data_IF_930703692827
#
_entry.id   IF_930703692827
#
_cell.length_a   1.000
_cell.length_b   1.000
_cell.length_c   1.000
_cell.angle_alpha   90.00
_cell.angle_beta   90.00
_cell.angle_gamma   90.00
#
_symmetry.space_group_name_H-M   'P 1'
#
loop_
_entity.id
_entity.type
_entity.pdbx_description
1 polymer ?
#
# COMPACT_ATOMS: atom_id res chain seq x y z
N UNK A 1 2.98 -15.18 -13.17
CA UNK A 1 3.77 -13.91 -12.67
C UNK A 1 4.01 -12.73 -14.11
N UNK A 2 3.37 -11.79 -13.46
CA UNK A 2 3.12 -10.90 -14.57
C UNK A 2 3.87 -10.52 -15.44
N UNK A 3 4.29 -10.34 -16.46
CA UNK A 3 6.02 -10.50 -17.18
C UNK A 3 6.32 -9.18 -17.45
N UNK A 4 5.68 -7.98 -16.50
CA UNK A 4 5.83 -6.28 -16.39
C UNK A 4 6.67 -6.67 -15.26
N UNK A 5 5.78 -7.14 -14.33
CA UNK A 5 6.10 -6.58 -12.23
C UNK A 5 7.60 -7.10 -12.45
N UNK A 6 8.04 -8.57 -12.45
CA UNK A 6 9.23 -9.24 -12.32
C UNK A 6 10.18 -8.43 -12.90
N UNK A 7 10.29 -7.50 -13.94
CA UNK A 7 11.69 -6.92 -14.28
C UNK A 7 11.50 -5.54 -13.18
N UNK A 8 10.41 -4.86 -13.18
CA UNK A 8 9.97 -3.57 -12.62
C UNK A 8 11.00 -3.52 -10.98
N UNK A 9 10.77 -4.60 -10.29
CA UNK A 9 10.73 -5.09 -9.28
C UNK A 9 12.46 -5.08 -8.66
N UNK A 10 13.16 -5.93 -9.58
CA UNK A 10 14.07 -6.01 -10.20
C UNK A 10 15.02 -4.98 -10.48
N UNK A 11 14.61 -4.14 -11.75
CA UNK A 11 15.65 -3.03 -11.83
C UNK A 11 14.87 -1.61 -10.93
N UNK A 12 13.89 -1.13 -10.63
CA UNK A 12 13.38 -0.22 -9.74
C UNK A 12 14.07 -0.48 -8.34
N UNK A 13 14.00 0.86 -7.62
CA UNK A 13 14.67 1.23 -5.98
C UNK A 13 13.46 2.01 -5.62
N UNK A 14 13.63 1.68 -4.20
CA UNK A 14 12.86 3.32 -3.13
C UNK A 14 12.52 4.86 -3.74
N UNK A 15 13.84 5.03 -4.11
CA UNK A 15 14.56 6.19 -4.49
C UNK A 15 13.83 6.48 -5.69
N UNK A 16 13.61 5.76 -7.01
CA UNK A 16 13.15 5.36 -8.10
C UNK A 16 11.40 5.81 -7.89
N UNK A 17 11.45 5.00 -6.84
CA UNK A 17 9.88 5.08 -6.73
C UNK A 17 9.30 6.38 -6.25
N UNK A 18 10.41 6.90 -5.26
CA UNK A 18 10.17 8.50 -4.65
C UNK A 18 9.55 9.16 -5.63
N UNK A 19 10.87 9.47 -6.25
CA UNK A 19 10.32 10.06 -7.40
C UNK A 19 9.76 10.04 -8.33
N UNK A 20 8.91 9.02 -8.46
CA UNK A 20 8.18 8.60 -9.71
C UNK A 20 6.60 9.29 -8.91
N UNK A 21 6.70 8.91 -7.74
CA UNK A 21 5.30 9.51 -7.27
C UNK A 21 5.34 11.10 -6.37
N UNK A 22 6.38 11.39 -6.30
CA UNK A 22 6.76 12.91 -5.41
C UNK A 22 6.46 12.95 -4.39
N UNK A 23 6.51 11.52 -3.54
CA UNK A 23 6.08 11.14 -2.59
C UNK A 23 7.05 10.33 -1.78
N UNK A 24 6.83 10.48 -0.20
CA UNK A 24 8.26 9.80 0.51
C UNK A 24 8.16 8.34 0.56
N UNK A 25 8.24 7.44 -0.85
CA UNK A 25 7.83 5.80 -1.02
C UNK A 25 8.62 5.00 0.21
N UNK A 26 9.61 5.32 0.80
CA UNK A 26 9.90 4.50 2.45
C UNK A 26 8.74 4.80 3.52
N UNK A 27 7.98 5.66 3.53
CA UNK A 27 7.04 5.71 4.40
C UNK A 27 6.01 5.57 3.94
N UNK A 28 5.58 5.41 2.89
CA UNK A 28 4.41 4.51 2.27
C UNK A 28 4.56 3.40 2.28
N UNK A 29 5.28 2.54 1.91
CA UNK A 29 5.38 1.12 2.36
C UNK A 29 5.70 0.88 3.59
N UNK A 30 6.25 1.46 4.95
CA UNK A 30 6.09 1.34 6.08
C UNK A 30 4.92 1.59 7.01
N UNK A 31 4.04 2.89 6.52
CA UNK A 31 2.63 2.70 6.88
C UNK A 31 1.60 1.73 6.31
N UNK A 32 2.11 1.10 5.20
CA UNK A 32 1.09 0.28 4.61
C UNK A 32 1.29 -0.90 5.33
N UNK A 33 1.90 -1.74 5.85
CA UNK A 33 1.97 -2.96 6.60
C UNK A 33 1.74 -2.10 8.15
N UNK A 34 1.81 -1.29 8.66
CA UNK A 34 1.39 -0.74 10.01
C UNK A 34 -0.40 -0.73 9.89
N UNK A 35 -0.93 -0.02 8.91
CA UNK A 35 -1.85 -0.09 8.94
C UNK A 35 -2.53 -1.28 8.56
N UNK A 36 -2.02 -2.17 7.68
CA UNK A 36 -2.93 -3.77 7.57
C UNK A 36 -2.59 -4.46 8.88
N UNK A 37 -1.66 -4.40 9.59
CA UNK A 37 -1.09 -5.61 10.78
C UNK A 37 -2.45 -5.45 11.33
N UNK A 38 -3.52 -4.69 11.73
CA UNK A 38 -4.48 -5.22 12.79
C UNK A 38 -5.73 -5.75 11.41
N UNK A 39 -5.70 -5.98 9.99
CA UNK A 39 -6.35 -6.61 9.67
C UNK A 39 -6.14 -7.85 9.90
N UNK A 40 -5.12 -8.08 9.42
CA UNK A 40 -5.14 -9.97 9.72
C UNK A 40 -5.82 -10.56 10.66
N UNK A 41 -6.16 -9.59 11.81
CA UNK A 41 -6.84 -10.39 13.31
C UNK A 41 -8.30 -9.95 12.85
N UNK A 42 -8.54 -9.16 11.57
CA UNK A 42 -10.09 -8.47 11.75
C UNK A 42 -10.63 -9.34 10.87
N UNK A 43 -12.04 -9.54 10.93
CA UNK A 43 -13.23 -10.58 10.42
C UNK A 43 -13.35 -9.07 8.80
N UNK A 44 -14.01 -10.25 7.91
CA UNK A 44 -14.30 -9.32 6.96
C UNK A 44 -15.26 -8.44 7.12
N UNK A 45 -15.84 -8.70 8.02
CA UNK A 45 -17.16 -7.44 8.06
C UNK A 45 -17.08 -5.90 8.85
N UNK A 46 -16.02 -6.31 9.57
CA UNK A 46 -15.67 -5.06 10.01
C UNK A 46 -14.49 -4.28 9.71
N UNK A 47 -13.94 -3.95 8.00
CA UNK A 47 -13.28 -3.13 8.02
C UNK A 47 -14.02 -2.74 6.19
N UNK A 48 -14.16 -1.18 7.02
CA UNK A 48 -15.54 -0.80 6.17
C UNK A 48 -14.61 0.40 5.24
N UNK A 49 -13.63 0.76 5.38
CA UNK A 49 -12.44 1.62 5.05
C UNK A 49 -11.56 1.21 3.64
N UNK A 50 -11.77 1.89 2.71
CA UNK A 50 -11.19 2.02 1.84
C UNK A 50 -9.63 2.34 1.68
N UNK A 51 -8.76 2.14 1.33
CA UNK A 51 -7.30 2.44 0.93
C UNK A 51 -7.34 2.93 -0.15
N UNK A 52 -6.56 4.21 0.17
CA UNK A 52 -5.93 4.96 -1.34
C UNK A 52 -4.41 5.10 -1.14
N UNK A 53 -4.27 4.45 -2.43
CA UNK A 53 -2.56 4.35 -2.74
C UNK A 53 -2.11 4.76 -3.86
N UNK A 54 -1.41 5.95 -3.36
CA UNK A 54 -0.61 6.94 -4.31
C UNK A 54 -0.22 6.23 -6.14
N UNK A 55 -0.66 6.31 -7.13
CA UNK A 55 0.25 6.15 -8.27
C UNK A 55 0.85 7.75 -9.34
N UNK A 56 1.70 6.79 -10.14
CA UNK A 56 2.66 7.92 -10.18
C UNK A 56 1.85 8.60 -11.90
N UNK A 57 2.37 9.57 -12.37
CA UNK A 57 1.48 10.31 -13.08
C UNK A 57 1.65 9.66 -14.52
N UNK A 58 2.45 9.28 -15.18
CA UNK A 58 2.71 8.97 -16.19
C UNK A 58 2.17 7.35 -16.26
N UNK A 59 1.46 7.27 -17.19
CA UNK A 59 0.75 5.63 -17.05
C UNK A 59 1.24 4.84 -17.51
N UNK A 60 2.45 4.53 -18.12
CA UNK A 60 3.75 3.24 -18.10
C UNK A 60 3.84 2.95 -17.02
N UNK A 61 4.70 3.44 -15.88
CA UNK A 61 4.16 3.26 -14.70
C UNK A 61 3.56 3.38 -13.66
N UNK A 62 1.80 3.55 -14.30
CA UNK A 62 1.08 3.88 -13.72
C UNK A 62 0.60 2.35 -12.74
N UNK A 63 0.54 1.48 -13.57
CA UNK A 63 0.35 -0.32 -13.68
C UNK A 63 0.70 -0.91 -12.93
N UNK A 64 2.14 -0.83 -13.37
CA UNK A 64 3.31 -1.65 -12.69
C UNK A 64 3.54 -1.22 -10.88
N UNK A 65 3.32 0.09 -11.10
CA UNK A 65 2.99 0.36 -9.01
C UNK A 65 2.02 0.05 -8.50
N UNK A 66 1.02 0.34 -9.11
CA UNK A 66 -0.39 -0.54 -8.40
C UNK A 66 -0.17 -1.85 -8.16
N UNK A 67 0.41 -2.83 -9.09
CA UNK A 67 0.82 -4.20 -9.17
C UNK A 67 1.78 -4.16 -7.88
N UNK A 68 2.79 -3.88 -7.54
CA UNK A 68 3.68 -3.28 -6.70
C UNK A 68 2.90 -2.92 -5.45
N UNK A 69 1.36 -2.38 -5.17
CA UNK A 69 0.94 -2.23 -3.87
C UNK A 69 0.34 -3.17 -3.88
N UNK A 70 -0.01 -3.93 -4.50
CA UNK A 70 -0.88 -5.14 -4.44
C UNK A 70 -0.16 -6.36 -3.65
N UNK A 71 1.21 -6.27 -4.69
CA UNK A 71 2.36 -7.40 -3.94
C UNK A 71 2.68 -7.43 -2.23
N UNK A 72 2.39 -6.00 -1.69
CA UNK A 72 2.53 -5.72 -0.67
C UNK A 72 0.94 -5.98 0.42
N UNK A 73 -0.16 -5.73 -0.44
CA UNK A 73 -1.10 -5.74 0.15
C UNK A 73 -1.34 -6.84 0.56
N UNK A 74 -1.77 -7.68 -0.22
CA UNK A 74 -2.55 -9.35 -0.78
C UNK A 74 -1.94 -10.32 0.00
N UNK A 75 -0.78 -10.27 0.51
CA UNK A 75 -0.58 -11.19 1.95
C UNK A 75 -1.36 -11.33 3.13
N UNK A 76 -1.26 -9.97 4.02
CA UNK A 76 -2.23 -9.52 5.07
C UNK A 76 -3.66 -10.47 4.81
N UNK A 77 -4.66 -9.98 3.49
CA UNK A 77 -5.61 -10.58 3.18
C UNK A 77 -6.14 -11.92 2.75
N UNK A 78 -5.27 -12.63 2.40
CA UNK A 78 -5.32 -14.16 1.35
C UNK A 78 -6.29 -15.04 2.61
N UNK A 79 -5.78 -14.85 3.42
CA UNK A 79 -5.87 -15.54 4.69
C UNK A 79 -7.88 -15.64 5.11
N UNK A 80 -7.98 -14.55 4.74
CA UNK A 80 -9.07 -14.19 5.24
C UNK A 80 -10.83 -13.68 4.49
N UNK A 81 -10.65 -14.39 3.45
CA UNK A 81 -11.75 -14.51 2.60
C UNK A 81 -12.37 -13.23 2.42
N UNK A 82 -11.99 -12.17 2.25
CA UNK A 82 -11.87 -10.41 1.73
C UNK A 82 -12.31 -10.73 0.20
N UNK A 83 -13.55 -10.53 -0.34
CA UNK A 83 -13.38 -9.81 -1.86
C UNK A 83 -12.78 -8.11 -2.11
N UNK A 84 -12.05 -8.10 -2.79
CA UNK A 84 -11.68 -6.71 -3.20
C UNK A 84 -12.26 -6.08 -4.43
N UNK A 85 -12.86 -4.68 -4.32
CA UNK A 85 -12.82 -3.75 -5.08
C UNK A 85 -11.69 -2.94 -5.18
N UNK A 86 -11.46 -2.74 -6.33
CA UNK A 86 -10.04 -1.70 -7.46
C UNK A 86 -10.56 -1.33 -7.87
N UNK A 87 -10.43 0.51 -7.76
CA UNK A 87 -10.56 1.33 -8.62
C UNK A 87 -9.56 2.10 -9.02
N UNK A 88 -8.87 2.00 -10.31
CA UNK A 88 -7.40 3.00 -10.63
C UNK A 88 -8.18 4.30 -11.32
N UNK A 89 -8.38 5.61 -10.49
CA UNK A 89 -8.66 6.60 -10.59
C UNK A 89 -7.68 7.66 -10.30
N UNK A 90 -8.75 8.93 -9.93
CA UNK A 90 -8.01 10.09 -9.67
C UNK A 90 -8.77 10.29 -8.32
N UNK A 91 -7.64 10.70 -7.69
CA UNK A 91 -8.77 11.13 -6.12
C UNK A 91 -7.44 12.54 -5.39
N UNK A 92 -8.12 13.65 -5.42
CA UNK A 92 -7.43 14.68 -5.03
C UNK A 92 -6.41 15.14 -6.08
N UNK A 93 -7.51 15.16 -7.98
CA UNK A 93 -6.32 15.73 -8.95
C UNK A 93 -4.96 14.44 -8.87
N UNK A 94 -4.63 13.46 -8.07
CA UNK A 94 -3.75 12.46 -8.27
C UNK A 94 -3.83 11.33 -8.98
N UNK A 95 -3.21 10.89 -9.78
CA UNK A 95 -3.55 8.77 -9.84
C UNK A 95 -3.36 8.18 -8.98
N UNK A 96 -4.09 7.45 -8.33
CA UNK A 96 -4.53 6.30 -6.95
C UNK A 96 -5.27 5.07 -7.18
N UNK A 97 -5.13 4.43 -6.66
CA UNK A 97 -5.64 2.95 -6.82
C UNK A 97 -6.37 2.58 -5.26
N UNK A 98 -7.35 2.66 -5.49
CA UNK A 98 -8.55 2.82 -4.38
C UNK A 98 -8.67 1.36 -4.45
N UNK A 99 -8.74 0.55 -2.84
CA UNK A 99 -8.76 -0.45 -2.76
C UNK A 99 -10.33 -0.65 -1.63
N UNK A 100 -10.88 -1.25 -2.24
CA UNK A 100 -12.33 -1.20 -1.00
C UNK A 100 -11.90 -2.54 -0.22
N UNK A 101 -12.57 -2.65 1.03
CA UNK A 101 -12.44 -4.72 1.22
C UNK A 101 -13.84 -4.99 1.42
N UNK A 102 -14.26 -5.70 1.24
CA UNK A 102 -15.41 -6.26 1.30
C UNK A 102 -16.39 -5.99 0.10
N UNK A 103 -17.18 -7.18 -0.43
CA UNK A 103 -17.81 -7.33 -1.62
C UNK A 103 -19.11 -5.96 -2.36
N UNK A 104 -19.08 -5.82 -1.04
CA UNK A 104 -20.37 -4.17 -1.53
C UNK A 104 -19.43 -3.25 -1.99
N UNK A 105 -18.98 -2.91 -3.25
CA UNK A 105 -18.31 -2.34 -4.30
C UNK A 105 -19.26 -0.57 -3.90
N UNK A 106 -20.21 -0.36 -2.83
CA UNK A 106 -21.53 0.98 -3.29
C UNK A 106 -20.33 1.53 -1.98
N UNK A 107 -20.30 1.43 -1.05
CA UNK A 107 -19.18 2.33 0.44
C UNK A 107 -18.16 2.74 -0.42
N UNK A 108 -17.24 2.00 -1.03
CA UNK A 108 -16.16 2.93 -1.70
C UNK A 108 -16.85 3.78 -2.91
N UNK A 109 -17.51 3.12 -4.13
CA UNK A 109 -17.76 4.15 -4.96
C UNK A 109 -18.38 5.02 -4.59
N UNK A 110 -19.39 5.44 -3.50
CA UNK A 110 -19.85 6.67 -3.30
C UNK A 110 -18.61 7.27 -2.58
N UNK A 111 -17.77 7.02 -1.68
CA UNK A 111 -16.53 7.60 -1.18
C UNK A 111 -15.62 8.25 -2.48
N UNK A 112 -15.94 7.47 -3.68
CA UNK A 112 -14.96 8.19 -5.24
C UNK A 112 -15.99 9.06 -5.38
N UNK A 113 -17.65 9.54 -5.15
CA UNK A 113 -17.81 10.43 -5.79
C UNK A 113 -18.40 12.00 -5.26
N UNK A 114 -18.45 11.45 -3.65
CA UNK A 114 -18.76 12.22 -2.52
C UNK A 114 -17.50 12.26 -1.85
N UNK A 115 -16.82 13.86 -1.64
CA UNK A 115 -15.70 14.30 -1.08
C UNK A 115 -15.41 14.06 0.56
N UNK A 116 -16.68 14.49 0.64
CA UNK A 116 -17.38 14.17 2.25
C UNK A 116 -17.47 13.04 2.84
N UNK A 117 -17.92 12.01 2.10
CA UNK A 117 -17.68 10.31 2.35
C UNK A 117 -16.54 9.91 2.09
N UNK A 118 -15.82 10.25 1.40
CA UNK A 118 -14.55 9.93 1.36
C UNK A 118 -13.63 10.58 2.58
N UNK A 119 -13.76 11.40 3.20
CA UNK A 119 -13.09 12.21 4.56
C UNK A 119 -13.28 11.03 5.58
N UNK A 120 -14.09 10.56 5.63
CA UNK A 120 -14.70 9.51 6.76
C UNK A 120 -14.12 7.72 5.89
N UNK A 121 -14.54 7.93 4.95
CA UNK A 121 -14.58 6.21 4.39
C UNK A 121 -13.12 5.71 3.59
N UNK A 122 -12.22 6.78 3.68
CA UNK A 122 -11.02 6.66 3.23
C UNK A 122 -10.26 6.85 3.46
N UNK A 123 -8.96 6.23 3.77
CA UNK A 123 -7.76 5.87 4.19
C UNK A 123 -6.94 6.24 3.38
N UNK A 124 -5.90 7.39 3.59
CA UNK A 124 -5.11 7.97 2.51
C UNK A 124 -4.02 7.72 2.90
N UNK A 125 -2.97 7.10 2.44
CA UNK A 125 -1.31 6.98 2.72
C UNK A 125 -0.32 8.15 2.50
N UNK A 126 -0.49 8.84 2.15
CA UNK A 126 0.10 10.06 1.93
C UNK A 126 0.20 10.87 3.23
N UNK A 127 -1.34 10.91 4.01
CA UNK A 127 -1.32 11.22 5.63
C UNK A 127 -0.47 10.40 6.65
N UNK A 128 0.92 10.47 6.46
CA UNK A 128 1.47 9.45 7.00
C UNK A 128 2.76 10.26 8.09
N UNK A 129 2.22 11.15 8.99
CA UNK A 129 2.41 11.68 10.52
C UNK A 129 2.55 10.89 11.72
N UNK A 130 1.25 9.89 11.62
CA UNK A 130 1.15 9.07 12.32
C UNK A 130 2.30 7.75 12.43
N UNK A 131 3.45 7.43 11.71
CA UNK A 131 4.39 6.40 11.84
C UNK A 131 5.41 6.77 12.30
N UNK A 132 5.85 7.79 12.88
CA UNK A 132 6.84 8.13 14.10
C UNK A 132 6.45 7.71 15.30
N UNK A 133 5.82 7.66 15.79
CA UNK A 133 4.86 6.94 17.40
C UNK A 133 4.84 5.25 16.80
N UNK A 134 4.45 4.94 15.70
CA UNK A 134 4.90 3.74 15.94
C UNK A 134 5.93 2.36 15.63
N UNK A 135 6.82 3.42 14.86
CA UNK A 135 7.90 2.89 14.24
C UNK A 135 8.67 2.53 15.61
N UNK A 136 8.58 3.59 16.54
CA UNK A 136 9.55 3.65 17.83
C UNK A 136 8.92 1.85 19.06
N UNK A 137 8.00 1.65 18.41
CA UNK A 137 7.33 0.28 19.50
C UNK A 137 8.26 -1.19 18.80
N UNK A 138 8.25 -1.64 17.59
CA UNK A 138 8.44 -2.52 17.29
C UNK A 138 10.31 -2.68 17.15
N UNK A 139 10.81 -3.69 16.80
CA UNK A 139 12.60 -3.20 17.00
C UNK A 139 12.57 -3.94 15.20
N UNK A 140 11.18 -4.79 14.46
CA UNK A 140 11.97 -5.29 13.01
C UNK A 140 11.48 -4.17 12.47
N UNK A 141 10.40 -3.73 12.71
CA UNK A 141 9.81 -2.39 12.27
C UNK A 141 10.68 -1.42 12.34
N UNK A 142 11.51 -0.74 13.19
CA UNK A 142 12.71 0.18 13.23
C UNK A 142 13.79 -0.38 12.10
N UNK A 143 14.11 -2.00 11.94
CA UNK A 143 15.18 -2.19 11.67
C UNK A 143 14.36 -2.05 9.87
N UNK A 144 13.39 -2.16 10.03
CA UNK A 144 12.88 -2.19 8.12
C UNK A 144 13.17 -1.06 7.49
N UNK A 145 12.53 0.25 8.54
CA UNK A 145 12.35 1.76 8.11
C UNK A 145 13.70 1.93 8.20
N UNK A 146 15.07 1.29 9.03
CA UNK A 146 16.15 1.73 8.40
C UNK A 146 16.50 1.45 6.99
N UNK A 147 16.11 0.11 6.32
CA UNK A 147 16.60 -0.19 5.26
C UNK A 147 16.01 0.69 3.82
N UNK A 148 14.72 1.15 4.66
CA UNK A 148 13.84 1.68 3.56
C UNK A 148 14.29 3.44 3.45
N UNK A 149 15.28 3.58 4.47
CA UNK A 149 16.11 4.88 3.84
C UNK A 149 17.05 4.94 2.72
N UNK A 150 17.55 4.04 2.82
CA UNK A 150 18.33 3.75 1.58
C UNK A 150 17.77 3.72 0.10
N UNK A 151 18.31 4.95 -0.56
CA UNK A 151 17.30 5.21 -1.85
C UNK A 151 17.75 3.98 -3.20
N UNK A 152 19.02 3.57 -3.03
CA UNK A 152 19.28 2.31 -3.48
C UNK A 152 18.63 1.32 -3.77
N UNK A 153 18.11 0.60 -2.41
CA UNK A 153 17.34 0.01 -2.13
C UNK A 153 16.16 -0.90 -3.18
N UNK A 154 16.67 -2.11 -3.88
CA UNK A 154 15.31 -2.62 -4.98
C UNK A 154 14.62 -2.99 -4.30
N UNK A 155 13.17 -2.40 -5.08
CA UNK A 155 11.78 -2.72 -4.87
C UNK A 155 11.43 -4.16 -4.46
N UNK A 156 12.17 -5.13 -5.22
CA UNK A 156 12.44 -6.84 -4.72
C UNK A 156 12.92 -7.12 -3.27
N UNK A 157 13.68 -6.64 -3.21
CA UNK A 157 13.96 -6.57 -1.65
C UNK A 157 13.64 -6.03 -0.41
N UNK A 158 12.78 -4.44 -0.84
CA UNK A 158 12.25 -3.77 -0.14
C UNK A 158 10.61 -4.51 0.01
N UNK A 159 10.02 -5.16 -0.76
CA UNK A 159 9.26 -6.17 -0.84
C UNK A 159 9.48 -7.64 0.22
N UNK A 160 10.36 -8.32 0.05
CA UNK A 160 11.28 -9.37 0.82
C UNK A 160 11.06 -9.12 2.30
N UNK A 161 11.50 -8.10 2.99
CA UNK A 161 11.69 -7.73 4.00
C UNK A 161 10.70 -6.51 4.33
N UNK A 162 9.84 -6.25 3.41
CA UNK A 162 8.39 -5.50 4.23
C UNK A 162 7.47 -7.22 4.25
N UNK A 163 7.47 -8.54 3.83
CA UNK A 163 7.12 -8.98 3.95
C UNK A 163 7.30 -10.26 5.36
N UNK A 164 8.90 -10.50 5.66
CA UNK A 164 9.44 -10.78 6.66
C UNK A 164 9.05 -9.67 7.70
N UNK A 165 8.97 -9.14 7.90
CA UNK A 165 8.43 -8.13 9.24
C UNK A 165 7.37 -8.22 9.81
N UNK A 166 5.89 -8.34 8.38
CA UNK A 166 4.62 -7.84 9.02
C UNK A 166 4.15 -9.15 9.18
N UNK A 167 4.49 -10.40 8.23
CA UNK A 167 3.61 -11.21 8.14
C UNK A 167 4.25 -12.71 8.67
N UNK A 168 5.87 -12.52 8.50
CA UNK A 168 6.62 -13.36 9.06
C UNK A 168 7.17 -13.98 7.41
N UNK A 169 8.43 -14.89 7.75
CA UNK A 169 8.77 -15.59 6.97
C UNK A 169 7.62 -16.60 5.97
N UNK A 170 7.53 -16.33 5.20
CA UNK A 170 6.41 -17.13 4.50
C UNK A 170 7.36 -18.85 4.38
N UNK A 171 6.40 -19.47 4.86
CA UNK A 171 6.72 -21.06 4.79
C UNK A 171 7.46 -21.68 3.19
#
# INVERSE_FOLDING_TARGET
MDRALDPYLALSTVGELTARLHLAANRLILGLGLLLQPVMHSRPASLHKSLVLPLPRDGAARHVTAAFWLELLLPFIRRSGFDLVLFLTRVRERPALVVGFGGAAVGTLHALIDPLVAADQQVHLEDNAWIDEQVGLDVDVRALASYLEQPALPLRLARELFLNTFIGAAP
#
